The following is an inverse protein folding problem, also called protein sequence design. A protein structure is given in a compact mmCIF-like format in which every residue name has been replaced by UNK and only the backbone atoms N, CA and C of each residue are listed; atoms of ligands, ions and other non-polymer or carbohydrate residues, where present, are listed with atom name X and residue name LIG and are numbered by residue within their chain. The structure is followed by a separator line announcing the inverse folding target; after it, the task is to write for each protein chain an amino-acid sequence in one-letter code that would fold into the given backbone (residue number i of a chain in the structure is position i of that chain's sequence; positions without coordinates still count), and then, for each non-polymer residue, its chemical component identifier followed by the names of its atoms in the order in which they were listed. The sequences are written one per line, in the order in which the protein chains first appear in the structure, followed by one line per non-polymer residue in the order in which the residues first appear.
data_IF_482168331910
#
_entry.id   IF_482168331910
#
_cell.length_a   1.000
_cell.length_b   1.000
_cell.length_c   1.000
_cell.angle_alpha   90.00
_cell.angle_beta   90.00
_cell.angle_gamma   90.00
#
_symmetry.space_group_name_H-M   'P 1'
#
loop_
_entity.id
_entity.type
_entity.pdbx_description
1 polymer ?
#
# COMPACT_ATOMS: atom_id res chain seq x y z
N UNK A 1 -10.72 -10.23 10.70
CA UNK A 1 -12.43 -11.17 10.68
C UNK A 1 -12.43 -11.69 9.53
N UNK A 2 -12.24 -13.13 9.51
CA UNK A 2 -12.78 -13.72 8.14
C UNK A 2 -14.56 -14.13 8.53
N UNK A 3 -15.24 -14.67 7.27
CA UNK A 3 -16.22 -15.14 7.28
C UNK A 3 -16.21 -16.59 6.67
N UNK A 4 -15.58 -17.64 7.00
CA UNK A 4 -16.04 -18.70 6.37
C UNK A 4 -17.13 -19.48 5.33
N UNK A 5 -17.66 -19.65 6.30
CA UNK A 5 -19.08 -21.02 5.71
C UNK A 5 -20.22 -19.80 6.04
N UNK A 6 -21.54 -20.25 5.19
CA UNK A 6 -22.57 -20.05 5.94
C UNK A 6 -23.58 -21.47 5.54
N UNK A 7 -24.28 -21.71 6.47
CA UNK A 7 -25.18 -22.75 6.47
C UNK A 7 -26.71 -22.41 6.42
N UNK A 8 -27.17 -23.32 5.96
CA UNK A 8 -28.93 -23.12 5.82
C UNK A 8 -29.22 -22.21 4.82
N UNK A 9 -28.83 -21.67 3.82
CA UNK A 9 -29.17 -20.42 2.94
C UNK A 9 -29.60 -21.15 1.76
N UNK A 10 -30.60 -20.70 1.13
CA UNK A 10 -31.18 -21.25 -0.19
C UNK A 10 -30.15 -21.09 -1.47
N UNK A 11 -29.92 -22.61 -1.58
CA UNK A 11 -29.08 -23.17 -2.59
C UNK A 11 -28.70 -22.47 -4.09
N UNK A 12 -29.54 -21.52 -4.75
CA UNK A 12 -28.97 -21.02 -6.16
C UNK A 12 -28.58 -19.52 -5.91
N UNK A 13 -28.10 -19.13 -4.45
CA UNK A 13 -28.37 -17.82 -4.79
C UNK A 13 -26.22 -17.49 -4.74
N UNK A 14 -25.75 -16.45 -4.95
CA UNK A 14 -24.62 -15.84 -4.94
C UNK A 14 -25.01 -14.89 -3.17
N UNK A 15 -24.27 -14.69 -2.41
CA UNK A 15 -24.45 -13.87 -1.29
C UNK A 15 -23.05 -13.06 -1.51
N UNK A 16 -23.26 -11.96 -0.90
CA UNK A 16 -21.87 -11.03 -0.55
C UNK A 16 -22.30 -10.52 0.78
N UNK A 17 -21.39 -10.75 1.78
CA UNK A 17 -21.12 -10.13 3.17
C UNK A 17 -20.18 -8.74 3.07
N UNK A 18 -20.89 -8.09 4.10
CA UNK A 18 -20.48 -6.68 4.13
C UNK A 18 -20.03 -6.45 5.99
N UNK A 19 -18.98 -6.00 6.03
CA UNK A 19 -18.79 -6.18 7.58
C UNK A 19 -18.52 -4.36 7.82
N UNK A 20 -19.54 -4.29 8.92
CA UNK A 20 -19.76 -2.75 9.40
C UNK A 20 -19.19 -2.80 11.02
N UNK A 21 -18.74 -1.50 11.28
CA UNK A 21 -18.17 -1.38 12.69
C UNK A 21 -19.02 -0.61 13.26
N UNK A 22 -19.27 -0.44 14.31
CA UNK A 22 -19.99 -0.15 14.97
C UNK A 22 -19.17 1.24 16.15
N UNK A 23 -19.13 2.25 15.27
CA UNK A 23 -17.96 3.02 16.25
C UNK A 23 -18.63 4.12 17.14
N UNK A 24 -18.53 3.90 18.24
CA UNK A 24 -18.73 4.98 19.44
C UNK A 24 -17.90 5.99 18.97
N UNK A 25 -18.36 7.17 18.54
CA UNK A 25 -17.55 8.59 17.79
C UNK A 25 -16.72 9.04 19.69
N UNK A 26 -15.26 9.08 19.14
CA UNK A 26 -15.00 10.15 19.85
C UNK A 26 -14.04 10.85 18.76
N UNK A 27 -14.51 12.45 19.72
CA UNK A 27 -13.86 13.80 18.36
C UNK A 27 -14.62 13.93 17.42
N UNK A 28 -14.84 14.98 16.82
CA UNK A 28 -15.65 15.54 15.65
C UNK A 28 -13.70 15.74 14.64
N UNK A 29 -14.04 14.92 13.53
CA UNK A 29 -13.29 14.90 12.85
C UNK A 29 -13.62 16.72 11.90
N UNK A 30 -12.72 17.04 11.58
CA UNK A 30 -12.74 18.80 10.56
C UNK A 30 -13.24 18.51 9.66
N UNK A 31 -14.34 19.22 8.77
CA UNK A 31 -15.04 18.71 7.80
C UNK A 31 -14.73 18.39 6.55
N UNK A 32 -14.00 18.03 6.16
CA UNK A 32 -13.17 17.51 5.12
C UNK A 32 -12.10 16.25 4.54
N UNK A 33 -12.39 15.40 5.61
CA UNK A 33 -11.90 14.07 5.46
C UNK A 33 -12.93 13.32 4.86
N UNK A 34 -12.22 12.63 3.40
CA UNK A 34 -12.99 11.44 2.58
C UNK A 34 -12.71 10.29 3.38
N UNK A 35 -14.63 10.02 3.80
CA UNK A 35 -14.47 8.49 4.07
C UNK A 35 -14.45 7.70 3.01
N UNK A 36 -13.21 6.98 3.14
CA UNK A 36 -12.95 5.58 2.38
C UNK A 36 -13.79 4.25 3.09
N UNK A 37 -14.51 3.92 1.79
CA UNK A 37 -15.22 2.85 2.21
C UNK A 37 -14.81 2.00 0.78
N UNK A 38 -13.88 0.85 1.35
CA UNK A 38 -13.61 -0.49 0.36
C UNK A 38 -12.81 -1.57 1.49
N UNK A 39 -13.87 -2.63 0.49
CA UNK A 39 -13.35 -3.73 1.82
C UNK A 39 -12.07 -4.50 1.21
N UNK A 40 -10.87 -3.93 0.67
CA UNK A 40 -9.70 -4.51 0.69
C UNK A 40 -8.68 -3.36 1.88
N UNK A 41 -8.43 -4.38 2.70
CA UNK A 41 -7.46 -3.93 4.06
C UNK A 41 -8.28 -3.62 5.71
N UNK A 42 -8.73 -4.76 5.67
CA UNK A 42 -8.90 -4.19 7.18
C UNK A 42 -7.71 -4.42 8.22
N UNK A 43 -6.43 -5.00 7.35
CA UNK A 43 -5.30 -4.49 8.15
C UNK A 43 -5.07 -2.82 8.50
N UNK A 44 -5.30 -1.93 7.28
CA UNK A 44 -5.08 -0.37 7.13
C UNK A 44 -5.95 0.18 8.04
N UNK A 45 -7.29 -0.45 8.33
CA UNK A 45 -8.17 0.23 9.35
C UNK A 45 -7.57 -0.02 10.81
N UNK A 46 -6.67 -1.20 10.77
CA UNK A 46 -6.18 -0.51 12.10
C UNK A 46 -5.24 -0.66 12.61
N UNK A 47 -4.72 0.71 11.39
CA UNK A 47 -3.83 1.71 11.51
C UNK A 47 -4.94 3.29 12.16
N UNK A 48 -5.56 3.42 11.76
CA UNK A 48 -5.93 4.60 11.95
C UNK A 48 -7.13 4.97 12.53
N UNK A 49 -7.47 3.78 13.95
CA UNK A 49 -8.49 4.33 14.56
C UNK A 49 -8.52 3.69 16.03
N UNK A 50 -7.87 4.38 16.87
CA UNK A 50 -8.01 4.33 17.89
C UNK A 50 -9.75 4.50 18.30
N UNK A 51 -10.31 3.46 18.65
CA UNK A 51 -11.97 3.36 18.45
C UNK A 51 -11.96 2.35 19.13
N UNK A 52 -13.30 2.71 20.31
CA UNK A 52 -13.65 1.80 20.71
C UNK A 52 -15.01 1.34 20.22
N UNK A 53 -14.46 0.20 19.58
CA UNK A 53 -15.29 -0.76 19.04
C UNK A 53 -16.52 -1.27 19.90
N UNK A 54 -17.39 -1.05 19.85
CA UNK A 54 -18.78 -1.17 20.47
C UNK A 54 -19.21 -2.82 20.00
N UNK A 55 -19.67 -2.59 18.64
CA UNK A 55 -20.28 -4.12 17.77
C UNK A 55 -19.49 -4.00 16.46
N UNK A 56 -19.65 -5.07 16.33
CA UNK A 56 -19.12 -5.90 14.87
C UNK A 56 -19.97 -5.90 14.54
N UNK A 57 -21.18 -5.51 12.98
CA UNK A 57 -22.41 -5.66 12.32
C UNK A 57 -21.70 -6.33 11.12
N UNK A 58 -22.61 -8.11 10.62
CA UNK A 58 -22.50 -8.52 9.22
C UNK A 58 -23.52 -8.40 8.68
N UNK A 59 -23.74 -7.71 7.57
CA UNK A 59 -24.82 -7.68 6.81
C UNK A 59 -24.69 -8.78 5.29
N UNK A 60 -25.57 -9.42 5.00
CA UNK A 60 -25.94 -10.40 4.14
C UNK A 60 -26.48 -9.60 2.79
N UNK A 61 -26.00 -10.11 1.62
CA UNK A 61 -26.64 -9.64 0.67
C UNK A 61 -26.90 -10.35 -0.58
N UNK A 62 -27.95 -10.56 -1.51
CA UNK A 62 -28.44 -11.52 -2.42
C UNK A 62 -28.12 -10.87 -3.89
N UNK A 63 -27.73 -11.54 -4.84
CA UNK A 63 -27.08 -10.76 -6.11
C UNK A 63 -28.12 -10.49 -7.19
N UNK A 64 -29.37 -10.42 -6.38
CA UNK A 64 -30.81 -10.60 -7.88
C UNK A 64 -31.10 -8.88 -7.95
N UNK A 65 -30.13 -7.76 -7.15
CA UNK A 65 -30.78 -6.50 -7.67
C UNK A 65 -29.13 -5.71 -8.46
N UNK A 66 -29.30 -5.67 -9.66
CA UNK A 66 -27.92 -4.73 -10.02
C UNK A 66 -28.42 -3.34 -10.27
N UNK A 67 -29.59 -2.80 -9.93
CA UNK A 67 -29.83 -1.61 -9.15
C UNK A 67 -29.74 -0.56 -8.35
N UNK A 68 -29.40 -1.89 -6.77
CA UNK A 68 -29.01 -1.40 -5.74
C UNK A 68 -27.92 -1.30 -5.71
N UNK A 69 -27.26 0.24 -6.21
CA UNK A 69 -25.74 0.40 -5.83
C UNK A 69 -25.45 0.33 -4.51
N UNK A 70 -23.91 -0.09 -4.04
CA UNK A 70 -23.27 -0.52 -3.29
C UNK A 70 -23.54 0.05 -1.94
N UNK A 71 -24.66 1.16 -2.37
CA UNK A 71 -24.88 2.07 -0.86
C UNK A 71 -26.28 2.44 -0.11
N UNK A 72 -27.33 1.46 -0.76
CA UNK A 72 -28.37 1.14 -0.32
C UNK A 72 -28.65 0.60 0.96
N UNK A 73 -28.37 1.41 2.27
CA UNK A 73 -28.65 1.11 3.83
C UNK A 73 -30.02 0.66 3.90
N UNK A 74 -31.00 0.09 2.98
CA UNK A 74 -32.49 -0.25 3.31
C UNK A 74 -32.59 -1.82 2.86
N UNK A 75 -31.50 -2.87 2.93
CA UNK A 75 -31.83 -4.05 3.43
C UNK A 75 -30.95 -4.32 4.20
N UNK A 76 -30.51 -3.78 4.82
CA UNK A 76 -29.31 -4.09 6.43
C UNK A 76 -29.71 -5.15 7.40
N UNK A 77 -29.08 -6.11 6.69
CA UNK A 77 -29.22 -7.43 8.38
C UNK A 77 -28.48 -6.75 9.26
N UNK A 78 -28.76 -6.89 10.39
CA UNK A 78 -28.12 -6.02 11.81
C UNK A 78 -27.92 -7.35 12.01
N UNK A 79 -26.16 -8.01 13.01
CA UNK A 79 -25.91 -8.55 13.92
C UNK A 79 -25.00 -7.96 14.57
N UNK A 80 -25.26 -8.06 16.30
CA UNK A 80 -24.25 -7.41 16.57
C UNK A 80 -23.34 -9.29 17.15
N UNK A 81 -22.10 -9.07 17.01
CA UNK A 81 -21.20 -10.14 17.11
C UNK A 81 -20.57 -10.13 18.83
N UNK A 82 -21.63 -10.93 19.43
CA UNK A 82 -21.59 -10.61 20.84
C UNK A 82 -19.78 -10.62 21.21
N UNK A 83 -19.56 -10.58 22.59
CA UNK A 83 -18.47 -9.53 22.95
C UNK A 83 -17.16 -10.95 22.29
N UNK A 84 -16.08 -10.67 21.61
CA UNK A 84 -14.78 -11.52 21.48
C UNK A 84 -14.06 -11.58 22.44
N UNK A 85 -14.06 -12.71 23.34
CA UNK A 85 -13.25 -12.18 23.96
C UNK A 85 -12.40 -13.02 24.01
N UNK A 86 -10.39 -12.49 23.76
CA UNK A 86 -9.44 -13.10 24.10
C UNK A 86 -8.19 -13.05 23.19
N UNK A 87 -7.28 -13.85 23.32
CA UNK A 87 -6.07 -13.10 22.50
C UNK A 87 -5.67 -14.42 21.29
N UNK A 88 -6.42 -15.78 20.99
CA UNK A 88 -6.46 -16.44 20.41
C UNK A 88 -7.59 -16.02 19.62
N UNK A 89 -7.13 -16.65 18.13
CA UNK A 89 -8.23 -16.93 16.93
C UNK A 89 -9.36 -17.52 17.75
N UNK A 90 -10.42 -17.47 17.39
CA UNK A 90 -11.77 -18.12 17.73
C UNK A 90 -12.89 -17.90 16.66
N UNK A 91 -13.06 -19.49 16.39
CA UNK A 91 -13.94 -19.79 15.41
C UNK A 91 -15.12 -20.21 15.68
N UNK A 92 -16.46 -19.42 15.38
CA UNK A 92 -17.74 -19.55 15.84
C UNK A 92 -19.00 -19.65 15.19
N UNK A 93 -20.33 -20.44 14.99
CA UNK A 93 -20.56 -20.35 14.41
C UNK A 93 -22.07 -19.16 14.89
N UNK A 94 -22.49 -18.65 14.12
CA UNK A 94 -23.43 -17.11 14.72
C UNK A 94 -24.77 -17.34 13.99
N UNK A 95 -25.46 -17.42 14.56
CA UNK A 95 -27.25 -17.65 13.96
C UNK A 95 -27.24 -16.25 13.01
N UNK A 96 -28.05 -15.56 11.71
CA UNK A 96 -28.49 -15.12 10.93
C UNK A 96 -30.07 -14.78 11.42
N UNK A 97 -30.23 -13.79 12.09
CA UNK A 97 -31.63 -13.43 12.34
C UNK A 97 -31.80 -12.12 11.00
N UNK A 98 -33.21 -12.43 10.40
CA UNK A 98 -33.37 -11.62 9.27
C UNK A 98 -34.00 -10.13 9.84
N UNK A 99 -33.47 -9.29 9.40
CA UNK A 99 -33.93 -7.86 9.53
C UNK A 99 -35.71 -7.62 9.06
N UNK A 100 -36.37 -7.53 9.85
CA UNK A 100 -37.95 -7.07 9.33
C UNK A 100 -38.34 -5.98 9.39
N UNK A 101 -38.33 -4.89 8.87
CA UNK A 101 -38.34 -3.55 8.68
C UNK A 101 -40.44 -3.86 9.05
N UNK A 102 -40.93 -3.09 9.22
CA UNK A 102 -42.14 -3.14 9.67
C UNK A 102 -42.77 -2.55 7.93
N UNK A 103 -43.48 -3.65 7.61
CA UNK A 103 -44.61 -3.57 6.56
C UNK A 103 -44.55 -4.35 5.84
N UNK A 104 -43.61 -5.01 5.51
CA UNK A 104 -43.94 -5.95 4.27
C UNK A 104 -43.59 -7.85 4.33
N UNK A 105 -44.26 -7.86 4.46
CA UNK A 105 -43.87 -9.71 4.37
C UNK A 105 -44.60 -10.46 2.91
N UNK A 106 -43.69 -10.53 2.14
CA UNK A 106 -43.85 -11.18 1.47
C UNK A 106 -43.19 -12.70 1.09
N UNK A 107 -43.54 -13.81 1.46
CA UNK A 107 -43.23 -15.45 2.16
C UNK A 107 -42.24 -16.26 1.33
N UNK A 108 -41.42 -15.37 0.22
CA UNK A 108 -40.47 -16.02 -0.79
C UNK A 108 -39.17 -15.94 -0.03
N UNK A 109 -38.71 -15.00 0.90
CA UNK A 109 -37.21 -14.42 1.46
C UNK A 109 -36.78 -15.02 2.81
N UNK A 110 -37.78 -16.22 3.47
CA UNK A 110 -37.41 -16.84 4.71
C UNK A 110 -35.74 -17.29 4.60
N UNK A 111 -34.75 -16.62 5.05
CA UNK A 111 -33.64 -17.54 5.16
C UNK A 111 -34.17 -18.39 6.42
N UNK A 112 -33.61 -19.73 6.53
CA UNK A 112 -34.31 -21.00 7.46
C UNK A 112 -34.11 -20.49 8.67
N UNK A 113 -34.48 -20.77 9.93
CA UNK A 113 -34.53 -20.79 10.97
C UNK A 113 -33.27 -21.43 11.57
N UNK A 114 -32.38 -21.76 10.67
CA UNK A 114 -30.99 -22.65 11.56
C UNK A 114 -29.64 -21.94 10.54
N UNK A 115 -30.28 -20.86 9.97
CA UNK A 115 -29.17 -20.26 9.06
C UNK A 115 -28.45 -19.33 9.70
N UNK A 116 -26.78 -19.88 9.48
CA UNK A 116 -25.82 -18.90 10.42
C UNK A 116 -24.42 -19.29 9.76
N UNK A 117 -23.77 -18.18 10.12
CA UNK A 117 -22.38 -17.61 9.16
C UNK A 117 -21.12 -18.49 10.37
N UNK A 118 -20.00 -19.11 10.08
CA UNK A 118 -19.13 -19.40 10.85
C UNK A 118 -18.09 -18.20 10.52
N UNK A 119 -17.92 -17.69 11.40
CA UNK A 119 -16.90 -16.61 11.74
C UNK A 119 -15.73 -17.09 12.42
N UNK A 120 -14.58 -16.60 11.97
CA UNK A 120 -13.29 -16.51 12.52
C UNK A 120 -12.35 -14.99 12.78
N UNK A 121 -12.45 -14.95 14.34
CA UNK A 121 -12.01 -13.74 14.58
C UNK A 121 -10.29 -13.65 15.47
N UNK A 122 -10.11 -12.50 15.90
CA UNK A 122 -9.11 -12.25 16.82
C UNK A 122 -9.05 -11.04 17.18
N UNK A 123 -9.57 -10.74 18.67
CA UNK A 123 -9.71 -9.29 19.27
C UNK A 123 -8.38 -8.50 20.16
N UNK A 124 -7.76 -7.93 19.72
CA UNK A 124 -6.62 -7.32 20.79
C UNK A 124 -7.00 -5.75 20.72
N UNK A 125 -6.76 -5.68 22.34
CA UNK A 125 -6.73 -4.64 23.03
C UNK A 125 -4.94 -3.87 22.66
N UNK A 126 -4.86 -2.96 21.76
CA UNK A 126 -3.67 -1.83 22.14
C UNK A 126 -3.81 -0.57 22.92
N UNK A 127 -2.57 -0.14 23.74
CA UNK A 127 -2.73 0.65 24.77
C UNK A 127 -1.73 1.70 24.18
N UNK A 128 -2.36 2.92 23.27
CA UNK A 128 -1.16 3.80 23.10
C UNK A 128 -1.01 4.94 24.56
N UNK A 129 0.85 4.87 24.83
CA UNK A 129 0.58 5.66 26.38
C UNK A 129 0.26 7.04 26.05
N UNK A 130 0.68 8.09 26.80
CA UNK A 130 0.61 9.41 26.48
C UNK A 130 2.11 9.61 26.40
N UNK A 131 2.02 10.65 25.50
CA UNK A 131 3.30 11.73 24.79
C UNK A 131 4.45 11.34 25.31
N UNK A 132 4.07 12.03 26.50
CA UNK A 132 5.32 12.16 28.07
C UNK A 132 5.96 10.64 28.25
N UNK A 133 5.56 9.81 27.82
CA UNK A 133 5.97 8.44 28.30
C UNK A 133 7.21 8.23 27.16
N UNK A 134 7.23 8.67 25.84
CA UNK A 134 7.76 7.84 24.43
C UNK A 134 9.01 9.04 24.52
N UNK A 135 9.07 10.19 25.52
CA UNK A 135 9.89 11.12 25.24
C UNK A 135 11.00 10.39 24.71
N UNK A 136 11.92 10.22 26.08
CA UNK A 136 13.36 9.71 26.34
C UNK A 136 13.44 8.65 25.24
N UNK A 137 12.63 7.95 24.90
CA UNK A 137 12.69 6.52 23.69
C UNK A 137 12.96 7.26 22.60
N UNK A 138 12.04 8.32 21.81
CA UNK A 138 12.23 9.26 21.00
C UNK A 138 13.53 9.87 20.61
N UNK A 139 13.74 10.67 22.26
CA UNK A 139 15.43 11.16 22.19
C UNK A 139 16.51 9.95 21.98
N UNK A 140 16.52 8.92 22.08
CA UNK A 140 17.42 7.97 21.61
C UNK A 140 16.98 7.51 20.46
N UNK A 141 16.39 7.69 19.80
CA UNK A 141 16.16 7.05 18.19
C UNK A 141 16.58 8.29 17.72
N UNK A 142 16.41 9.28 17.81
CA UNK A 142 17.13 10.64 17.03
C UNK A 142 18.93 10.81 16.85
N UNK A 143 19.22 9.95 18.57
CA UNK A 143 20.89 10.49 18.72
C UNK A 143 21.99 8.75 18.33
N UNK A 144 20.86 7.63 18.00
CA UNK A 144 21.56 6.50 17.96
C UNK A 144 20.76 5.46 16.82
N UNK A 145 19.91 6.27 16.19
CA UNK A 145 19.83 5.63 14.96
C UNK A 145 20.84 4.47 14.09
N UNK A 146 21.90 5.07 13.96
CA UNK A 146 22.95 4.37 13.03
C UNK A 146 22.87 3.39 13.59
N UNK A 147 23.40 3.06 15.03
CA UNK A 147 24.13 2.31 15.84
C UNK A 147 22.76 1.01 16.38
N UNK A 148 21.53 1.66 16.55
CA UNK A 148 20.42 0.99 16.59
C UNK A 148 20.46 -0.16 15.35
N UNK A 149 20.23 0.37 14.30
CA UNK A 149 20.06 -0.33 13.18
C UNK A 149 21.18 -0.86 13.12
N UNK A 150 22.36 -1.07 12.75
CA UNK A 150 23.42 -1.65 12.88
C UNK A 150 23.17 -3.05 13.72
N UNK A 151 22.68 -3.19 14.62
CA UNK A 151 23.15 -3.63 15.55
C UNK A 151 21.61 -4.71 15.73
N UNK A 152 20.23 -4.32 15.19
CA UNK A 152 19.48 -4.68 14.90
C UNK A 152 19.07 -5.43 13.43
N UNK A 153 19.53 -4.80 12.86
CA UNK A 153 19.59 -5.49 11.10
C UNK A 153 19.49 -7.02 11.03
N UNK A 154 21.35 -7.43 11.67
CA UNK A 154 21.04 -8.58 11.48
C UNK A 154 20.25 -9.60 12.15
N UNK A 155 19.81 -9.45 13.27
CA UNK A 155 18.15 -9.97 13.71
C UNK A 155 16.87 -10.06 13.00
N UNK A 156 17.22 -8.94 12.62
CA UNK A 156 15.59 -8.89 11.61
C UNK A 156 15.23 -9.62 9.92
N UNK A 157 14.40 -10.31 10.17
CA UNK A 157 13.66 -10.51 8.56
C UNK A 157 13.30 -9.91 7.83
N UNK A 158 13.20 -9.66 6.35
CA UNK A 158 12.87 -8.83 5.46
C UNK A 158 11.83 -7.74 5.64
N UNK A 159 11.02 -8.46 6.07
CA UNK A 159 9.61 -7.93 6.62
C UNK A 159 9.86 -7.05 7.83
N UNK A 160 10.50 -7.15 8.89
CA UNK A 160 10.19 -6.65 9.85
C UNK A 160 11.66 -5.67 9.87
N UNK A 161 12.13 -5.82 8.63
CA UNK A 161 13.23 -4.52 8.09
C UNK A 161 12.08 -3.42 7.98
N UNK A 162 11.51 -3.81 6.98
CA UNK A 162 10.62 -2.79 5.90
C UNK A 162 9.42 -2.48 7.29
N UNK A 163 8.83 -2.93 8.36
CA UNK A 163 8.05 -2.43 9.24
C UNK A 163 8.86 -1.46 9.93
N UNK A 164 9.70 -1.71 10.65
CA UNK A 164 11.12 -1.08 11.52
C UNK A 164 11.52 -0.09 10.80
N UNK A 165 11.91 0.31 9.25
CA UNK A 165 12.66 1.38 8.77
C UNK A 165 11.23 2.22 7.92
N UNK A 166 10.27 1.78 7.48
CA UNK A 166 8.90 2.29 7.78
C UNK A 166 8.55 3.51 9.26
N UNK A 167 8.38 2.74 10.57
CA UNK A 167 8.09 3.09 11.63
C UNK A 167 9.32 4.60 11.97
N UNK A 168 10.22 4.48 11.63
CA UNK A 168 11.05 5.35 11.76
C UNK A 168 11.68 6.43 10.98
N UNK A 169 10.75 5.86 9.30
CA UNK A 169 10.98 7.28 8.51
C UNK A 169 9.86 8.33 9.04
N UNK A 170 8.93 8.21 9.34
CA UNK A 170 8.03 8.37 10.09
C UNK A 170 7.84 9.21 11.74
N UNK A 171 8.30 8.51 12.77
CA UNK A 171 8.66 9.19 13.65
C UNK A 171 9.70 10.39 13.46
N UNK A 172 10.53 9.97 12.65
CA UNK A 172 12.02 10.84 12.54
C UNK A 172 11.49 12.14 11.82
N UNK A 173 10.74 11.52 10.63
CA UNK A 173 9.81 12.87 9.97
C UNK A 173 9.03 13.91 10.63
N UNK A 174 8.32 12.85 11.62
CA UNK A 174 7.05 13.69 12.40
C UNK A 174 8.05 14.44 13.33
N UNK A 175 9.04 13.79 14.23
CA UNK A 175 10.06 15.05 15.03
C UNK A 175 10.48 16.03 14.23
N UNK A 176 10.79 15.89 13.19
CA UNK A 176 11.33 16.93 12.55
C UNK A 176 10.68 18.32 12.30
N UNK A 177 9.30 17.79 11.88
CA UNK A 177 8.46 18.98 11.46
C UNK A 177 8.05 19.51 13.18
N UNK A 178 8.13 19.02 14.14
CA UNK A 178 7.78 19.43 15.37
C UNK A 178 8.85 20.52 15.76
N UNK A 179 10.17 20.64 15.33
CA UNK A 179 11.09 21.57 15.93
C UNK A 179 11.32 22.33 14.96
N UNK A 180 10.91 23.93 15.29
CA UNK A 180 10.99 25.05 14.01
C UNK A 180 11.88 25.37 13.91
N UNK A 181 13.02 25.65 14.97
CA UNK A 181 13.71 26.65 15.00
C UNK A 181 15.73 26.31 15.61
N UNK A 182 15.50 25.08 16.10
CA UNK A 182 17.29 24.85 15.75
C UNK A 182 17.47 23.28 16.40
N UNK A 183 18.71 22.89 15.44
CA UNK A 183 19.70 21.93 15.75
C UNK A 183 18.91 20.35 15.53
N UNK A 184 19.15 19.24 14.83
CA UNK A 184 19.22 17.97 14.77
C UNK A 184 18.06 17.14 14.96
N UNK A 185 17.36 17.23 13.65
CA UNK A 185 17.64 16.07 12.73
C UNK A 185 16.27 16.19 11.87
N UNK A 186 16.64 15.97 10.30
CA UNK A 186 15.67 16.05 9.63
C UNK A 186 15.67 14.56 9.09
N UNK A 187 15.20 13.75 8.58
CA UNK A 187 14.40 12.46 7.99
C UNK A 187 15.51 12.35 7.11
N UNK A 188 16.45 13.37 6.07
CA UNK A 188 17.48 13.53 5.08
C UNK A 188 18.96 12.77 6.00
N UNK A 189 19.01 13.55 7.16
CA UNK A 189 20.21 13.17 8.12
C UNK A 189 20.44 11.35 8.32
N UNK A 190 19.50 11.13 8.66
CA UNK A 190 19.30 10.10 9.12
C UNK A 190 19.23 9.13 7.57
N UNK A 191 19.52 9.41 6.46
CA UNK A 191 18.86 8.85 5.14
C UNK A 191 20.26 8.73 5.08
N UNK A 192 20.31 10.13 4.87
CA UNK A 192 22.19 10.10 4.44
C UNK A 192 23.18 9.33 4.71
N UNK A 193 22.94 9.75 6.62
CA UNK A 193 23.76 8.50 7.62
C UNK A 193 23.95 7.20 7.41
N UNK A 194 22.68 6.87 6.86
CA UNK A 194 22.22 5.55 6.70
C UNK A 194 23.06 4.67 5.76
N UNK A 195 22.70 5.44 4.64
CA UNK A 195 23.03 5.13 3.14
C UNK A 195 24.67 5.27 3.38
N UNK A 196 25.35 6.34 3.72
CA UNK A 196 26.68 6.31 3.95
C UNK A 196 27.60 5.13 4.64
N UNK A 197 26.97 4.71 5.62
CA UNK A 197 26.93 3.74 6.30
C UNK A 197 27.25 2.29 5.41
N UNK A 198 26.09 2.14 4.55
CA UNK A 198 26.39 1.06 3.55
C UNK A 198 27.22 1.25 2.57
N UNK A 199 27.33 2.13 1.87
CA UNK A 199 28.20 2.16 1.33
C UNK A 199 29.73 1.86 1.64
N UNK A 200 29.95 2.14 2.83
CA UNK A 200 31.33 2.08 3.64
C UNK A 200 31.40 0.60 3.84
N UNK A 201 30.35 -0.10 4.33
CA UNK A 201 30.37 -1.63 4.16
C UNK A 201 30.55 -2.22 3.42
N UNK A 202 29.94 -2.09 2.58
CA UNK A 202 30.38 -2.55 0.92
C UNK A 202 31.38 -2.21 0.23
N UNK A 203 31.96 -1.14 0.19
CA UNK A 203 33.66 -0.91 0.01
C UNK A 203 33.19 -1.30 -1.53
N UNK A 204 33.80 -2.06 -2.38
CA UNK A 204 34.02 -2.38 -3.48
C UNK A 204 33.20 -3.43 -4.47
N UNK A 205 32.24 -3.82 -3.56
CA UNK A 205 31.20 -4.38 -4.08
C UNK A 205 29.77 -3.49 -4.68
N UNK A 206 30.47 -2.29 -5.41
CA UNK A 206 29.09 -1.20 -5.75
C UNK A 206 27.87 -2.07 -6.32
N UNK A 207 28.22 -3.22 -7.07
CA UNK A 207 27.20 -3.70 -7.68
C UNK A 207 25.83 -4.14 -6.86
N UNK A 208 26.13 -4.12 -5.30
CA UNK A 208 25.37 -4.74 -4.44
C UNK A 208 24.71 -3.18 -3.23
N UNK A 209 25.41 -2.43 -3.59
CA UNK A 209 24.84 -0.90 -2.67
C UNK A 209 23.41 -0.92 -3.14
N UNK A 210 22.73 -0.77 -2.50
CA UNK A 210 20.99 0.04 -2.38
C UNK A 210 20.42 -1.66 -3.57
N UNK A 211 21.09 -2.25 -3.87
CA UNK A 211 20.06 -3.67 -4.16
C UNK A 211 19.94 -5.13 -2.82
N UNK A 212 20.91 -4.29 -1.92
CA UNK A 212 20.59 -5.82 -0.82
C UNK A 212 19.09 -4.95 0.10
N UNK A 213 18.35 -6.29 0.64
CA UNK A 213 17.13 -5.95 1.25
C UNK A 213 17.94 -5.32 2.67
N UNK A 214 18.25 -3.89 3.37
CA UNK A 214 18.84 -3.48 3.91
C UNK A 214 18.03 -2.42 4.87
N UNK A 215 18.37 -2.24 6.11
CA UNK A 215 17.24 -1.04 6.59
C UNK A 215 17.84 0.62 6.00
N UNK A 216 18.54 0.75 5.12
CA UNK A 216 19.03 1.61 4.33
C UNK A 216 18.01 1.70 3.29
N UNK A 217 18.05 0.31 2.46
CA UNK A 217 16.94 0.19 0.86
C UNK A 217 15.91 0.86 1.74
N UNK A 218 15.30 0.23 2.71
CA UNK A 218 13.66 -0.34 3.41
C UNK A 218 13.24 1.17 3.67
N UNK A 219 14.19 2.40 4.30
CA UNK A 219 14.01 3.44 5.21
C UNK A 219 13.71 4.41 3.45
N UNK A 220 14.50 4.60 2.56
CA UNK A 220 14.37 4.78 1.33
C UNK A 220 13.36 4.33 0.31
N UNK A 221 13.09 3.44 0.05
CA UNK A 221 11.75 2.83 -0.21
C UNK A 221 10.39 3.80 0.32
N UNK A 222 10.36 3.55 1.66
CA UNK A 222 9.50 4.66 2.49
C UNK A 222 9.56 5.85 2.11
N UNK A 223 10.75 6.56 2.20
CA UNK A 223 10.74 7.99 1.82
C UNK A 223 10.52 8.09 1.05
N UNK A 224 10.74 7.79 -0.48
CA UNK A 224 10.32 8.13 -1.68
C UNK A 224 8.64 7.87 -2.12
N UNK A 225 8.45 7.17 -1.03
CA UNK A 225 7.02 6.80 -1.42
C UNK A 225 6.05 8.37 -0.64
N UNK A 226 6.64 8.10 0.50
CA UNK A 226 6.17 9.46 1.65
C UNK A 226 6.19 11.15 0.57
N UNK A 227 7.19 11.53 0.41
CA UNK A 227 7.27 12.89 -0.45
C UNK A 227 7.43 12.68 -1.90
N UNK A 228 7.46 11.40 -2.52
CA UNK A 228 7.47 11.60 -3.88
C UNK A 228 6.22 11.19 -4.88
N UNK A 229 4.64 10.97 -4.19
CA UNK A 229 3.52 10.61 -4.35
C UNK A 229 3.34 11.65 -5.19
N UNK A 230 3.44 13.11 -5.25
CA UNK A 230 2.61 13.92 -6.08
C UNK A 230 3.51 13.75 -7.24
N UNK A 231 4.70 13.62 -7.68
CA UNK A 231 5.95 13.65 -8.62
C UNK A 231 5.37 12.48 -9.42
N UNK A 232 4.92 10.97 -8.44
CA UNK A 232 4.52 9.92 -9.12
C UNK A 232 3.49 10.51 -9.75
N UNK A 233 2.66 10.98 -9.54
CA UNK A 233 1.21 11.09 -9.73
C UNK A 233 1.28 12.56 -11.13
N UNK A 234 1.69 13.28 -11.32
CA UNK A 234 2.28 14.25 -12.16
C UNK A 234 3.00 13.58 -13.53
N UNK A 235 3.75 12.94 -12.84
CA UNK A 235 4.64 12.22 -14.22
C UNK A 235 3.77 10.72 -14.70
N UNK A 236 3.47 9.98 -14.28
CA UNK A 236 3.12 8.74 -14.68
C UNK A 236 1.55 8.59 -14.14
N UNK A 237 0.95 9.38 -13.61
CA UNK A 237 -0.92 8.83 -13.29
C UNK A 237 -1.46 9.16 -14.80
N UNK A 238 -1.27 9.96 -15.92
CA UNK A 238 -2.04 10.48 -16.47
C UNK A 238 -1.27 8.79 -17.60
N UNK A 239 -0.58 8.88 -17.81
CA UNK A 239 0.42 7.64 -18.82
C UNK A 239 -0.33 6.23 -18.29
N UNK A 240 -0.36 6.04 -16.78
CA UNK A 240 -1.19 4.92 -16.58
C UNK A 240 -2.36 4.72 -16.73
N UNK A 241 -3.33 6.03 -16.43
CA UNK A 241 -4.91 6.35 -16.66
C UNK A 241 -4.78 5.69 -18.08
N UNK A 242 -4.27 5.74 -19.44
CA UNK A 242 -4.24 6.22 -20.84
C UNK A 242 -4.39 4.15 -21.26
N UNK A 243 -2.92 3.70 -20.82
CA UNK A 243 -3.01 2.26 -21.25
C UNK A 243 -3.80 1.30 -19.83
N UNK A 244 -4.68 1.31 -19.40
CA UNK A 244 -5.72 1.04 -18.25
C UNK A 244 -6.80 1.32 -19.71
N UNK A 245 -6.91 2.58 -19.94
CA UNK A 245 -8.43 2.57 -20.76
C UNK A 245 -7.78 1.92 -22.44
N UNK A 246 -6.38 2.02 -22.97
CA UNK A 246 -6.09 1.62 -24.04
C UNK A 246 -6.15 -0.28 -24.11
N UNK A 247 -6.72 -0.73 -25.30
CA UNK A 247 -6.81 -1.87 -25.77
C UNK A 247 -5.78 -2.42 -26.38
N UNK A 248 -4.07 -1.82 -26.38
CA UNK A 248 -3.03 -1.77 -26.93
C UNK A 248 -2.18 -2.53 -26.91
N UNK A 249 -2.15 -3.52 -27.29
CA UNK A 249 -1.20 -5.13 -26.80
C UNK A 249 0.08 -4.70 -27.32
N UNK A 250 1.09 -5.24 -26.52
CA UNK A 250 2.85 -4.80 -26.23
C UNK A 250 3.23 -6.16 -26.16
N UNK A 251 2.62 -7.79 -26.57
CA UNK A 251 2.99 -8.95 -26.57
C UNK A 251 4.34 -9.01 -27.59
N UNK A 252 5.54 -9.10 -26.98
CA UNK A 252 6.62 -9.63 -28.02
C UNK A 252 7.20 -10.41 -28.22
N UNK A 253 6.57 -11.72 -27.45
CA UNK A 253 7.15 -13.25 -27.29
C UNK A 253 6.35 -13.52 -28.78
N UNK A 254 7.68 -14.18 -29.71
CA UNK A 254 7.14 -14.64 -31.12
C UNK A 254 6.16 -15.70 -30.68
N UNK A 255 5.90 -16.82 -29.79
CA UNK A 255 5.12 -18.02 -29.46
C UNK A 255 3.48 -17.64 -29.04
N UNK A 256 3.68 -16.17 -28.56
CA UNK A 256 2.41 -15.55 -28.30
C UNK A 256 1.31 -14.82 -29.30
N UNK A 257 2.26 -14.16 -30.09
CA UNK A 257 1.82 -13.24 -31.23
C UNK A 257 2.03 -14.00 -32.46
N UNK A 258 0.87 -13.73 -33.45
CA UNK A 258 0.82 -13.85 -34.77
C UNK A 258 1.99 -13.10 -35.37
N UNK A 259 2.99 -13.95 -36.51
CA UNK A 259 3.66 -12.93 -36.88
C UNK A 259 3.38 -11.84 -37.65
N UNK A 260 1.96 -11.16 -38.21
CA UNK A 260 1.74 -9.99 -38.58
C UNK A 260 1.89 -9.41 -37.12
N UNK A 261 1.00 -9.71 -36.09
CA UNK A 261 1.06 -8.29 -34.82
C UNK A 261 2.41 -8.26 -34.39
N UNK A 262 3.36 -9.39 -34.55
CA UNK A 262 4.59 -8.82 -33.54
C UNK A 262 5.50 -7.68 -34.05
N UNK A 263 5.68 -7.20 -35.29
CA UNK A 263 6.01 -6.21 -35.64
C UNK A 263 5.37 -4.54 -35.28
N UNK A 264 3.71 -4.89 -34.81
CA UNK A 264 3.57 -3.38 -34.33
C UNK A 264 3.15 -4.05 -32.66
N UNK A 265 2.86 -4.89 -32.39
CA UNK A 265 3.36 -4.90 -30.83
C UNK A 265 4.56 -4.36 -30.44
N UNK A 266 5.69 -5.00 -31.18
CA UNK A 266 7.13 -3.94 -30.86
C UNK A 266 7.10 -2.17 -31.12
N UNK A 267 6.45 -1.76 -32.13
CA UNK A 267 6.26 -0.66 -32.59
C UNK A 267 5.51 0.10 -31.02
N UNK A 268 4.15 -0.27 -30.55
CA UNK A 268 3.49 0.03 -29.65
C UNK A 268 4.32 0.12 -27.87
N UNK A 269 5.18 -0.89 -28.11
CA UNK A 269 6.35 -0.91 -27.01
C UNK A 269 7.03 0.11 -27.13
N UNK A 270 7.56 0.61 -28.08
CA UNK A 270 8.63 1.20 -28.16
C UNK A 270 8.10 2.77 -27.97
N UNK A 271 6.78 3.27 -28.34
CA UNK A 271 6.11 4.05 -28.51
C UNK A 271 5.44 4.45 -26.83
N UNK A 272 4.95 3.24 -26.62
CA UNK A 272 5.15 3.16 -25.13
C UNK A 272 5.79 3.83 -23.81
N UNK A 273 7.27 2.87 -24.19
CA UNK A 273 8.47 3.12 -23.43
C UNK A 273 9.36 4.76 -23.88
N UNK A 274 9.23 5.18 -25.01
CA UNK A 274 9.20 6.30 -25.17
C UNK A 274 8.66 7.62 -24.79
N UNK A 275 7.37 7.27 -24.46
CA UNK A 275 6.47 8.42 -23.49
C UNK A 275 6.87 8.34 -22.36
N UNK A 276 7.41 7.31 -21.65
CA UNK A 276 7.52 7.31 -20.12
C UNK A 276 8.89 8.06 -20.13
N UNK A 277 9.86 7.58 -20.71
CA UNK A 277 11.25 8.28 -20.96
C UNK A 277 11.19 9.58 -21.08
N UNK A 278 10.33 10.00 -22.03
CA UNK A 278 9.53 11.68 -22.26
C UNK A 278 9.70 12.06 -20.89
N UNK A 279 8.24 11.75 -20.64
CA UNK A 279 7.21 12.08 -18.83
C UNK A 279 8.60 12.37 -18.06
N UNK A 280 9.47 11.37 -17.87
CA UNK A 280 10.42 12.04 -16.61
C UNK A 280 11.55 12.71 -17.13
N UNK A 281 11.96 12.93 -18.41
CA UNK A 281 12.74 13.95 -18.21
C UNK A 281 12.27 15.12 -18.68
N UNK A 282 10.75 15.66 -18.46
CA UNK A 282 10.31 16.77 -18.75
C UNK A 282 9.90 17.13 -17.52
N UNK A 283 9.49 16.53 -16.66
CA UNK A 283 9.65 16.26 -15.42
C UNK A 283 10.54 16.34 -13.96
N UNK A 284 11.37 16.87 -14.87
CA UNK A 284 13.27 16.66 -14.12
C UNK A 284 12.88 17.86 -13.01
N UNK A 285 12.56 19.33 -12.94
CA UNK A 285 12.51 20.42 -12.45
C UNK A 285 11.39 20.54 -11.32
N UNK A 286 10.17 19.12 -10.80
CA UNK A 286 9.37 19.13 -10.36
C UNK A 286 9.88 17.90 -9.40
N UNK A 287 11.19 17.77 -9.44
CA UNK A 287 11.50 16.25 -8.58
C UNK A 287 11.58 16.71 -7.06
N UNK A 288 11.35 15.91 -6.31
CA UNK A 288 11.38 16.80 -4.69
C UNK A 288 12.71 16.89 -4.68
N UNK A 289 12.76 18.19 -3.68
CA UNK A 289 13.88 18.90 -3.30
C UNK A 289 14.80 17.83 -2.07
N UNK A 290 13.56 17.37 -1.46
CA UNK A 290 14.45 16.62 0.18
C UNK A 290 15.07 15.50 -0.72
N UNK A 291 14.60 14.73 -2.18
CA UNK A 291 15.13 13.58 -2.01
C UNK A 291 16.76 13.97 -3.13
N UNK A 292 16.74 15.46 -3.92
CA UNK A 292 17.62 15.58 -4.38
C UNK A 292 18.67 16.00 -3.81
N UNK A 293 18.31 16.46 -2.13
CA UNK A 293 19.46 16.40 -1.31
C UNK A 293 20.49 15.28 -0.78
N UNK A 294 19.38 13.94 -0.35
CA UNK A 294 19.81 13.19 -0.01
C UNK A 294 20.90 12.16 -1.17
N UNK A 295 20.22 12.47 -2.41
CA UNK A 295 20.88 11.89 -3.59
C UNK A 295 22.35 12.40 -3.63
N UNK A 296 22.09 14.16 -3.96
CA UNK A 296 23.14 14.44 -3.89
C UNK A 296 24.67 14.52 -2.73
N UNK A 297 24.21 14.01 -1.92
CA UNK A 297 24.87 13.87 -0.82
C UNK A 297 25.41 12.88 -1.25
N UNK A 298 25.28 11.64 -1.68
CA UNK A 298 25.48 10.23 -1.85
C UNK A 298 26.25 10.41 -3.04
N UNK A 299 26.24 11.07 -4.14
CA UNK A 299 26.86 11.44 -4.74
C UNK A 299 28.37 11.73 -4.77
N UNK A 300 28.67 12.81 -3.89
CA UNK A 300 29.67 13.35 -2.99
C UNK A 300 30.65 12.17 -2.98
N UNK A 301 30.03 10.80 -2.34
CA UNK A 301 30.86 10.20 -1.23
C UNK A 301 31.10 9.07 -2.35
N UNK A 302 31.31 9.22 -3.52
CA UNK A 302 32.33 8.04 -4.34
C UNK A 302 30.83 7.12 -5.01
N UNK A 303 29.43 6.97 -4.80
CA UNK A 303 28.44 6.72 -6.05
C UNK A 303 28.50 7.26 -6.58
N UNK A 304 28.61 6.62 -7.70
CA UNK A 304 28.87 6.61 -9.08
C UNK A 304 27.13 7.07 -9.30
N UNK A 305 26.78 8.33 -9.90
CA UNK A 305 25.35 8.99 -10.49
C UNK A 305 24.88 7.48 -10.89
N UNK A 306 25.36 6.64 -11.60
CA UNK A 306 24.91 5.48 -12.35
C UNK A 306 23.95 4.51 -11.13
N UNK A 307 24.50 4.62 -9.88
CA UNK A 307 23.89 3.78 -8.84
C UNK A 307 22.63 4.41 -8.50
N UNK A 308 22.98 5.45 -8.12
CA UNK A 308 21.92 6.58 -7.35
C UNK A 308 20.46 6.40 -9.15
N UNK A 309 21.11 6.74 -9.87
CA UNK A 309 20.25 6.83 -11.00
C UNK A 309 19.50 4.96 -11.05
N UNK A 310 20.14 4.52 -11.30
CA UNK A 310 19.80 2.34 -11.28
C UNK A 310 18.67 2.18 -9.53
N UNK A 311 18.77 2.82 -8.56
CA UNK A 311 18.41 2.81 -7.31
C UNK A 311 16.77 3.31 -7.37
N UNK A 312 16.93 4.59 -7.73
CA UNK A 312 15.78 4.91 -8.18
C UNK A 312 14.53 4.90 -8.99
N UNK A 313 15.54 4.25 -10.55
CA UNK A 313 14.58 3.38 -10.96
C UNK A 313 14.35 2.39 -10.99
N UNK A 314 15.18 1.46 -9.93
CA UNK A 314 14.56 0.20 -9.24
C UNK A 314 13.75 0.00 -8.00
N UNK A 315 13.39 0.97 -7.64
CA UNK A 315 12.75 1.04 -6.42
C UNK A 315 11.54 1.95 -6.10
N UNK A 316 11.64 2.80 -7.22
CA UNK A 316 10.44 3.82 -7.07
C UNK A 316 9.33 3.64 -8.15
N UNK A 317 10.64 4.72 -9.44
CA UNK A 317 9.64 4.31 -10.81
C UNK A 317 9.23 3.03 -11.26
N UNK A 318 9.96 2.13 -11.68
CA UNK A 318 9.73 0.86 -11.71
C UNK A 318 8.99 0.07 -11.04
N UNK A 319 8.53 -0.36 -10.00
CA UNK A 319 7.56 -0.33 -9.22
C UNK A 319 6.37 0.56 -9.16
N UNK A 320 6.62 1.45 -9.55
CA UNK A 320 5.30 2.26 -9.87
C UNK A 320 4.42 2.32 -10.88
N UNK A 321 5.73 1.96 -12.18
CA UNK A 321 4.84 1.33 -13.49
C UNK A 321 4.37 0.41 -13.58
N UNK A 322 4.93 -0.88 -12.59
CA UNK A 322 4.84 -2.84 -12.33
C UNK A 322 3.23 -3.03 -11.56
N UNK A 323 3.02 -1.72 -10.56
CA UNK A 323 2.39 -2.27 -9.62
C UNK A 323 1.58 -0.86 -9.48
N UNK A 324 0.97 0.27 -10.28
CA UNK A 324 0.30 1.44 -10.19
C UNK A 324 -0.51 1.65 -9.26
N UNK A 325 -1.34 0.49 -8.66
CA UNK A 325 -2.49 0.34 -7.26
C UNK A 325 -1.53 0.46 -6.12
N UNK A 326 -0.28 0.16 -5.80
CA UNK A 326 0.18 0.20 -4.90
C UNK A 326 1.05 1.58 -4.32
N UNK A 327 0.99 2.11 -5.68
CA UNK A 327 1.68 3.64 -5.49
C UNK A 327 0.18 4.33 -5.37
N UNK A 328 -0.77 4.06 -5.22
CA UNK A 328 -1.99 5.29 -5.57
C UNK A 328 -2.08 5.79 -6.82
N UNK A 329 -1.78 5.03 -8.39
CA UNK A 329 -1.83 6.00 -9.36
C UNK A 329 -3.30 5.37 -9.85
N UNK A 330 -3.75 4.10 -9.65
CA UNK A 330 -5.29 3.90 -9.96
C UNK A 330 -5.95 2.79 -9.05
N UNK A 331 -7.28 2.52 -8.72
CA UNK A 331 -7.63 1.39 -7.95
C UNK A 331 -7.90 0.69 -8.56
N UNK A 332 -8.22 0.20 -9.24
CA UNK A 332 -8.14 -1.17 -10.07
C UNK A 332 -7.04 -1.75 -10.16
N UNK A 333 -7.21 -3.03 -10.12
CA UNK A 333 -6.32 -3.99 -10.66
C UNK A 333 -6.38 -4.28 -12.42
N UNK A 334 -4.96 -4.26 -12.74
CA UNK A 334 -4.88 -4.69 -14.45
C UNK A 334 -5.30 -6.02 -14.90
N UNK A 335 -5.65 -5.42 -16.04
CA UNK A 335 -6.16 -6.64 -16.44
C UNK A 335 -4.96 -7.53 -17.24
N UNK A 336 -4.78 -8.92 -17.66
CA UNK A 336 -3.58 -9.45 -18.28
C UNK A 336 -2.84 -8.82 -19.46
N UNK A 337 -3.32 -8.16 -20.06
CA UNK A 337 -2.45 -7.40 -21.30
C UNK A 337 -1.85 -6.37 -20.85
N UNK A 338 -2.57 -5.18 -20.20
CA UNK A 338 -2.37 -4.34 -19.30
C UNK A 338 -1.40 -4.35 -18.55
N UNK A 339 -1.42 -5.62 -18.17
CA UNK A 339 0.29 -6.33 -16.54
C UNK A 339 1.41 -6.41 -17.43
N UNK A 340 0.90 -6.93 -18.69
CA UNK A 340 1.90 -7.05 -19.75
C UNK A 340 2.58 -6.07 -20.67
N UNK A 341 1.83 -5.09 -20.43
CA UNK A 341 2.33 -3.89 -21.04
C UNK A 341 3.27 -3.35 -19.91
N UNK A 342 2.28 -3.22 -19.12
CA UNK A 342 3.42 -2.58 -17.89
C UNK A 342 4.81 -2.92 -17.62
N UNK A 343 4.79 -4.53 -17.36
CA UNK A 343 5.62 -5.26 -17.13
C UNK A 343 7.20 -5.25 -18.08
N UNK A 344 6.49 -5.55 -19.52
CA UNK A 344 7.38 -4.79 -20.43
C UNK A 344 8.15 -3.99 -20.34
N UNK A 345 7.21 -2.46 -20.18
CA UNK A 345 7.78 -1.07 -20.23
C UNK A 345 8.36 -0.55 -18.77
N UNK A 346 8.38 -1.61 -17.75
CA UNK A 346 9.02 -1.57 -16.72
C UNK A 346 10.60 -2.11 -16.97
N UNK A 347 10.24 -3.21 -17.39
CA UNK A 347 11.55 -3.88 -18.20
C UNK A 347 12.73 -3.15 -18.92
N UNK A 348 12.23 -2.63 -20.05
CA UNK A 348 12.99 -1.84 -20.72
C UNK A 348 13.54 -0.33 -20.50
N UNK A 349 12.29 0.02 -19.16
CA UNK A 349 12.70 1.63 -18.76
C UNK A 349 14.08 1.36 -17.20
N UNK A 350 14.09 0.19 -16.76
CA UNK A 350 14.86 -0.61 -15.83
C UNK A 350 16.56 -0.85 -16.63
N UNK A 351 16.71 -0.87 -17.41
CA UNK A 351 17.29 -1.97 -18.28
C UNK A 351 18.65 -0.48 -19.26
N UNK A 352 17.67 0.65 -19.25
CA UNK A 352 17.98 1.82 -19.78
C UNK A 352 18.54 2.69 -18.39
N UNK A 353 17.73 2.36 -17.07
CA UNK A 353 18.58 3.05 -16.20
C UNK A 353 20.33 1.99 -15.47
N UNK A 354 20.03 0.78 -15.52
CA UNK A 354 21.35 0.26 -15.63
C UNK A 354 22.38 0.41 -17.06
N UNK A 355 22.05 1.33 -17.75
CA UNK A 355 22.99 1.33 -18.84
C UNK A 355 23.42 -0.03 -19.04
N UNK A 356 22.32 -1.25 -19.36
CA UNK A 356 22.66 -2.37 -20.21
C UNK A 356 22.29 -2.69 -21.27
N UNK A 357 21.79 -1.60 -22.47
CA UNK A 357 21.11 -1.53 -23.87
C UNK A 357 22.12 -2.13 -24.48
#
# INVERSE_FOLDING_TARGET
LWVNEAKDLPPKKRYYCEVHLDVAEPWESPPNAPVKQSTEDLEELAQAMVVVLQEIILHLFRDEDPKKKRHSKDDSILHPLGKIKGRAYQEKWYPIVPYKPPGTSTAKDQVGPQASLRVKAKFKILKILPIERYKEFAEYITVNYVDMCSSLEPLLNVREKEELAGALVHVLQSIGKAKISDWFLNVQEFLIDLGSAEVQRLGENEALIFRENTLATKAIDEYMKLVGQKYLIDTLGDFIARLYNGGENCEVDPLKCSASDLPINQRHLKETCADVVKRITDMQDSFPAELNEIFSSWVSDYIGHRLISASLFLRFLCPAILSPSLFGLTQAYPETNTLRSLTLTAKVIQNLANFTL
#
